data_IF_090604742734
#
_entry.id   IF_090604742734
#
_cell.length_a   1.000
_cell.length_b   1.000
_cell.length_c   1.000
_cell.angle_alpha   90.00
_cell.angle_beta   90.00
_cell.angle_gamma   90.00
#
_symmetry.space_group_name_H-M   'P 1'
#
loop_
_entity.id
_entity.type
_entity.pdbx_description
1 polymer ?
#
# COMPACT_ATOMS: atom_id res chain seq x y z
N UNK A 1 6.85 -11.89 6.45
CA UNK A 1 5.30 -11.83 5.71
C UNK A 1 5.16 -11.02 4.54
N UNK A 2 5.81 -11.36 3.01
CA UNK A 2 5.80 -10.60 1.87
C UNK A 2 5.86 -9.25 2.39
N UNK A 3 4.52 -8.65 2.16
CA UNK A 3 4.37 -6.96 2.24
C UNK A 3 4.99 -6.25 2.90
N UNK A 4 5.45 -6.69 4.16
CA UNK A 4 6.03 -5.85 5.03
C UNK A 4 8.04 -5.64 4.45
N UNK A 5 8.28 -6.58 3.94
CA UNK A 5 9.48 -6.69 3.19
C UNK A 5 9.24 -5.60 1.78
N UNK A 6 7.89 -5.41 0.85
CA UNK A 6 8.41 -4.55 0.25
C UNK A 6 8.16 -2.91 0.69
N UNK A 7 8.05 -3.19 2.18
CA UNK A 7 7.63 -1.87 2.89
C UNK A 7 9.41 -1.22 3.19
N UNK A 8 10.02 -2.28 3.25
CA UNK A 8 11.72 -2.09 3.47
C UNK A 8 12.78 -1.29 2.22
N UNK A 9 11.60 -1.06 0.80
CA UNK A 9 12.05 -0.59 -0.19
C UNK A 9 12.20 0.96 0.34
N UNK A 10 12.78 1.50 -0.89
CA UNK A 10 12.73 2.98 -0.45
C UNK A 10 11.74 3.81 -1.01
N UNK A 11 11.37 4.00 -1.76
CA UNK A 11 9.96 4.35 -2.19
C UNK A 11 8.71 4.39 -1.25
N UNK A 12 9.03 2.63 -1.36
CA UNK A 12 7.95 2.36 0.06
C UNK A 12 7.48 2.43 0.89
N UNK A 13 8.70 3.14 1.79
CA UNK A 13 8.86 3.86 3.01
C UNK A 13 8.06 5.07 3.09
N UNK A 14 7.77 5.02 2.23
CA UNK A 14 6.72 6.80 2.20
C UNK A 14 5.43 6.93 1.60
N UNK A 15 4.32 7.10 2.07
CA UNK A 15 3.62 7.56 1.29
C UNK A 15 3.20 8.11 0.16
N UNK A 16 3.11 7.79 -1.57
CA UNK A 16 2.88 7.87 -2.45
C UNK A 16 2.22 9.29 -2.65
N UNK A 17 1.35 9.81 -1.77
CA UNK A 17 0.24 10.82 -2.18
C UNK A 17 0.72 12.35 -1.07
N UNK A 18 0.88 11.78 0.08
CA UNK A 18 2.02 12.89 0.84
C UNK A 18 3.42 12.71 1.61
N UNK A 19 3.95 11.85 1.22
CA UNK A 19 5.10 11.42 1.84
C UNK A 19 5.59 11.28 2.88
N UNK A 20 4.15 10.91 3.85
CA UNK A 20 4.43 10.59 5.14
C UNK A 20 5.26 9.17 5.78
N UNK A 21 5.98 9.10 6.58
CA UNK A 21 7.17 8.21 6.72
C UNK A 21 5.96 6.73 7.39
N UNK A 22 5.78 5.51 6.74
CA UNK A 22 5.53 3.95 7.28
C UNK A 22 4.16 4.16 6.90
N UNK A 23 4.05 4.56 5.29
CA UNK A 23 2.20 3.39 4.96
C UNK A 23 2.27 2.42 5.81
N UNK A 24 0.74 2.38 6.45
CA UNK A 24 0.04 1.33 6.97
C UNK A 24 -0.88 0.53 6.15
N UNK A 25 -1.21 1.07 4.93
CA UNK A 25 -2.36 0.38 3.69
C UNK A 25 -1.93 0.69 2.51
N UNK A 26 -2.28 -0.74 1.94
CA UNK A 26 -1.68 -0.94 0.05
C UNK A 26 -3.27 0.00 0.03
N UNK A 27 -2.99 0.48 -1.04
CA UNK A 27 -4.26 1.26 -2.14
C UNK A 27 -4.16 -0.29 -3.46
N UNK A 28 -5.17 -1.25 -3.28
CA UNK A 28 -5.00 -2.14 -4.59
C UNK A 28 -5.63 -1.87 -5.45
N UNK A 29 -6.11 -0.86 -5.83
CA UNK A 29 -6.51 -0.10 -7.07
C UNK A 29 -5.43 0.41 -7.66
N UNK A 30 -4.37 0.33 -6.74
CA UNK A 30 -3.23 1.59 -8.31
C UNK A 30 -2.40 0.27 -7.25
N UNK A 31 -1.77 -0.47 -6.52
CA UNK A 31 -1.12 -1.25 -6.20
C UNK A 31 -0.15 -0.42 -5.02
N UNK A 32 -0.25 0.50 -4.62
CA UNK A 32 0.41 1.69 -4.07
C UNK A 32 0.50 1.54 -2.96
N UNK A 33 1.71 2.12 -1.66
CA UNK A 33 1.62 2.31 0.01
C UNK A 33 0.95 3.67 0.04
N UNK A 34 0.20 3.80 1.24
CA UNK A 34 -0.89 5.29 1.63
C UNK A 34 -0.96 4.91 3.29
N UNK A 35 -0.94 6.03 3.21
CA UNK A 35 -0.74 6.32 5.03
C UNK A 35 -2.39 6.02 5.40
N UNK A 36 -2.75 6.16 6.76
CA UNK A 36 -4.32 5.88 6.83
C UNK A 36 -5.01 7.27 6.55
N UNK A 37 -4.45 8.38 6.52
CA UNK A 37 -4.96 9.46 6.35
C UNK A 37 -4.98 9.18 4.75
N UNK A 38 -4.25 8.85 4.10
CA UNK A 38 -4.44 9.43 2.52
C UNK A 38 -5.53 7.94 2.27
N UNK A 39 -5.70 6.48 3.09
CA UNK A 39 -6.21 5.86 2.68
C UNK A 39 -7.68 5.74 2.35
N UNK A 40 -7.96 6.93 3.88
CA UNK A 40 -9.56 7.56 4.49
C UNK A 40 -10.01 8.18 2.70
N UNK A 41 -9.09 8.93 2.13
CA UNK A 41 -9.56 9.88 0.91
C UNK A 41 -9.38 8.88 0.00
N UNK A 42 -8.76 7.72 -0.30
CA UNK A 42 -8.70 6.26 -1.48
C UNK A 42 -10.39 5.94 -1.20
N UNK A 43 -10.85 5.55 -0.06
CA UNK A 43 -12.19 4.89 0.47
C UNK A 43 -13.59 6.23 -0.19
N UNK A 44 -13.31 8.03 -0.04
CA UNK A 44 -14.18 8.10 -0.46
C UNK A 44 -14.06 8.52 -2.13
N UNK A 45 -12.94 7.95 -2.82
CA UNK A 45 -13.15 7.72 -4.17
C UNK A 45 -13.35 6.37 -5.16
N UNK A 46 -14.37 5.37 -3.71
CA UNK A 46 -14.60 4.15 -3.87
C UNK A 46 -13.02 3.09 -4.53
N UNK A 47 -11.75 4.04 -4.20
CA UNK A 47 -11.00 2.70 -4.01
C UNK A 47 -10.22 1.97 -2.90
N UNK A 48 -9.82 0.79 -3.35
CA UNK A 48 -9.99 -0.62 -2.77
C UNK A 48 -8.64 -0.42 -1.85
N UNK A 49 -8.90 -0.23 -0.74
CA UNK A 49 -7.67 -0.38 0.22
C UNK A 49 -7.23 -1.64 1.22
N UNK A 50 -6.30 -2.02 1.71
CA UNK A 50 -6.20 -2.98 2.43
C UNK A 50 -4.76 -2.84 3.68
N UNK A 51 -5.18 -3.11 5.10
CA UNK A 51 -4.23 -2.89 5.78
C UNK A 51 -3.26 -3.90 5.85
N UNK A 52 -2.24 -3.36 5.94
CA UNK A 52 -0.63 -4.18 5.36
C UNK A 52 -0.54 -5.41 6.99
N UNK A 53 -0.62 -4.63 8.02
CA UNK A 53 -0.67 -5.68 9.26
C UNK A 53 -1.58 -6.66 9.60
N UNK A 54 -2.91 -6.35 9.09
CA UNK A 54 -4.24 -6.34 9.01
C UNK A 54 -5.27 -7.79 7.85
N UNK A 55 -5.03 -7.33 6.75
CA UNK A 55 -5.47 -8.08 5.42
C UNK A 55 -5.04 -9.22 5.19
N UNK A 56 -5.44 -10.47 4.58
CA UNK A 56 -4.95 -11.42 4.39
C UNK A 56 -4.35 -10.85 2.71
N UNK A 57 -3.82 -11.44 2.17
CA UNK A 57 -2.89 -11.01 0.76
C UNK A 57 -2.92 -12.16 -0.40
N UNK A 58 -3.52 -12.58 -0.84
CA UNK A 58 -3.22 -13.61 -1.78
C UNK A 58 -2.31 -13.41 -3.24
N UNK A 59 -1.64 -14.59 -3.78
CA UNK A 59 -0.77 -14.79 -4.30
C UNK A 59 -0.74 -13.50 -5.48
N UNK A 60 -1.73 -13.53 -6.48
CA UNK A 60 -2.22 -12.27 -6.99
C UNK A 60 -1.98 -11.18 -6.64
N UNK A 61 -2.46 -10.75 -5.89
CA UNK A 61 -2.33 -9.28 -5.13
C UNK A 61 -1.08 -9.06 -4.85
N UNK A 62 -0.42 -10.04 -4.30
CA UNK A 62 1.11 -9.84 -3.93
C UNK A 62 1.91 -9.57 -5.05
N UNK A 63 2.30 -10.13 -6.42
CA UNK A 63 2.35 -10.15 -7.60
C UNK A 63 2.09 -8.94 -8.30
N UNK A 64 0.91 -8.61 -8.01
CA UNK A 64 0.62 -6.87 -8.37
C UNK A 64 1.40 -6.14 -7.73
N UNK A 65 1.73 -6.29 -6.18
CA UNK A 65 1.94 -5.24 -5.41
C UNK A 65 3.70 -5.06 -5.36
N UNK A 66 4.75 -6.26 -6.03
CA UNK A 66 5.75 -6.41 -6.11
C UNK A 66 6.20 -5.91 -7.69
N UNK A 67 4.70 -5.62 -8.42
CA UNK A 67 5.53 -5.52 -10.19
C UNK A 67 5.21 -3.84 -10.03
N UNK A 68 4.16 -3.36 -8.87
CA UNK A 68 4.19 -1.20 -8.55
C UNK A 68 4.77 -1.36 -7.44
N UNK A 69 4.47 -1.24 -6.20
CA UNK A 69 5.25 -0.36 -5.52
C UNK A 69 4.81 1.40 -5.86
N UNK A 70 5.59 2.32 -4.90
CA UNK A 70 5.83 3.52 -4.96
C UNK A 70 6.68 4.43 -5.88
N UNK A 71 7.60 3.45 -6.60
CA UNK A 71 8.25 3.56 -7.83
C UNK A 71 7.86 5.22 -9.17
#
# INVERSE_FOLDING_TARGET
MIIRDLLKQTDNRRCINCNSLGPQYVCTTFWTFVCTNCSGVHREFTHRVKSVSMAKFNEEEITSLQAGGNE
#
